data_IF_515502055630
#
_entry.id   IF_515502055630
#
_cell.length_a   1.000
_cell.length_b   1.000
_cell.length_c   1.000
_cell.angle_alpha   90.00
_cell.angle_beta   90.00
_cell.angle_gamma   90.00
#
_symmetry.space_group_name_H-M   'P 1'
#
loop_
_entity.id
_entity.type
_entity.pdbx_description
1 polymer ?
#
# COMPACT_ATOMS: atom_id res chain seq x y z
N UNK A 1 -14.91 -1.23 11.09
CA UNK A 1 -15.93 -2.11 10.53
C UNK A 1 -14.98 -2.64 9.99
N UNK A 2 -14.68 -4.56 10.08
CA UNK A 2 -13.54 -5.29 9.53
C UNK A 2 -13.88 -5.45 8.57
N UNK A 3 -12.74 -5.78 7.62
CA UNK A 3 -12.27 -6.45 6.11
C UNK A 3 -13.02 -7.84 5.67
N UNK A 4 -13.23 -8.59 7.13
CA UNK A 4 -13.63 -9.98 7.60
C UNK A 4 -14.86 -9.62 7.10
N UNK A 5 -15.79 -8.61 8.12
CA UNK A 5 -16.81 -8.57 8.22
C UNK A 5 -17.92 -8.47 7.01
N UNK A 6 -17.30 -7.58 6.27
CA UNK A 6 -18.24 -6.95 5.07
C UNK A 6 -17.31 -7.74 3.75
N UNK A 7 -16.51 -8.04 3.49
CA UNK A 7 -15.75 -8.64 2.68
C UNK A 7 -15.39 -9.85 1.81
N UNK A 8 -15.24 -10.20 3.56
CA UNK A 8 -15.22 -11.92 3.72
C UNK A 8 -13.38 -12.21 3.90
N UNK A 9 -12.64 -10.62 3.43
CA UNK A 9 -10.85 -10.74 3.16
C UNK A 9 -10.70 -11.92 4.63
N UNK A 10 -9.70 -13.25 4.02
CA UNK A 10 -8.90 -13.94 4.71
C UNK A 10 -7.52 -13.66 4.95
N UNK A 11 -6.60 -13.98 5.71
CA UNK A 11 -5.44 -14.24 5.58
C UNK A 11 -4.69 -15.15 4.83
N UNK A 12 -3.68 -14.51 3.79
CA UNK A 12 -2.50 -15.46 3.01
C UNK A 12 -1.53 -16.31 3.86
N UNK A 13 -1.01 -17.32 3.86
CA UNK A 13 -0.24 -18.06 5.13
C UNK A 13 0.53 -17.68 4.55
N UNK A 14 1.89 -16.53 4.69
CA UNK A 14 3.46 -16.29 4.56
C UNK A 14 4.10 -17.32 5.02
N UNK A 15 4.68 -18.35 4.23
CA UNK A 15 5.62 -19.39 5.10
C UNK A 15 7.27 -18.82 5.30
N UNK A 16 7.77 -18.80 6.33
CA UNK A 16 8.57 -17.37 7.14
C UNK A 16 9.73 -17.50 7.00
N UNK A 17 10.75 -18.38 6.42
CA UNK A 17 11.89 -18.70 6.24
C UNK A 17 12.88 -17.25 5.64
N UNK A 18 12.68 -16.67 5.25
CA UNK A 18 13.27 -15.21 4.62
C UNK A 18 12.32 -14.03 4.62
N UNK A 19 11.16 -13.98 4.95
CA UNK A 19 10.47 -12.69 5.34
C UNK A 19 9.99 -12.53 6.72
N UNK A 20 9.92 -11.26 7.38
CA UNK A 20 10.30 -10.83 8.89
C UNK A 20 8.51 -11.28 9.09
N UNK A 21 8.28 -11.96 10.34
CA UNK A 21 7.31 -12.58 11.20
C UNK A 21 6.32 -11.15 11.25
N UNK A 22 6.78 -9.77 11.19
CA UNK A 22 5.50 -8.92 10.98
C UNK A 22 4.48 -8.89 9.84
N UNK A 23 4.73 -9.90 9.26
CA UNK A 23 3.82 -9.34 7.84
C UNK A 23 2.88 -11.17 8.24
N UNK A 24 2.76 -11.34 9.35
CA UNK A 24 1.60 -11.92 10.21
C UNK A 24 0.38 -11.31 10.28
N UNK A 25 -0.24 -11.88 9.59
CA UNK A 25 -2.07 -10.88 9.70
C UNK A 25 -1.70 -9.73 9.02
N UNK A 26 -0.92 -9.39 7.97
CA UNK A 26 -0.93 -8.20 6.97
C UNK A 26 -0.93 -8.44 5.58
N UNK A 27 -1.32 -9.56 5.37
CA UNK A 27 -1.70 -9.94 4.32
C UNK A 27 -3.30 -10.94 4.15
N UNK A 28 -4.37 -9.97 3.72
CA UNK A 28 -5.66 -10.40 3.78
C UNK A 28 -6.36 -10.77 1.87
N UNK A 29 -6.86 -11.79 1.42
CA UNK A 29 -7.31 -11.99 0.32
C UNK A 29 -8.88 -12.23 0.18
N UNK A 30 -9.16 -11.88 -0.84
CA UNK A 30 -10.63 -12.12 -1.00
C UNK A 30 -11.19 -13.51 -1.00
N UNK A 31 -12.06 -14.58 -0.88
CA UNK A 31 -12.69 -15.73 -1.23
C UNK A 31 -12.17 -16.29 -2.89
N UNK A 32 -11.57 -17.42 -2.81
CA UNK A 32 -12.00 -17.43 -4.44
C UNK A 32 -10.91 -16.90 -4.84
N UNK A 33 -10.37 -15.79 -4.94
CA UNK A 33 -9.69 -14.77 -5.57
C UNK A 33 -9.13 -15.40 -6.89
N UNK A 34 -8.19 -16.36 -6.47
CA UNK A 34 -7.44 -17.09 -7.62
C UNK A 34 -8.22 -17.80 -8.80
N UNK A 35 -9.91 -17.97 -8.75
CA UNK A 35 -10.57 -17.76 -9.47
C UNK A 35 -11.43 -17.03 -10.42
N UNK A 36 -10.99 -15.48 -9.52
CA UNK A 36 -11.52 -13.97 -10.56
C UNK A 36 -10.73 -13.82 -11.36
N UNK A 37 -11.63 -13.46 -12.88
CA UNK A 37 -10.78 -13.06 -14.04
C UNK A 37 -9.70 -11.74 -13.61
N UNK A 38 -10.10 -10.92 -13.03
CA UNK A 38 -9.25 -9.99 -12.62
C UNK A 38 -8.57 -9.88 -11.41
N UNK A 39 -7.51 -9.02 -10.89
CA UNK A 39 -6.92 -9.22 -9.34
C UNK A 39 -6.33 -7.59 -9.66
N UNK A 40 -6.72 -7.19 -8.29
CA UNK A 40 -6.28 -5.89 -7.77
C UNK A 40 -5.19 -6.14 -6.32
N UNK A 41 -4.20 -6.01 -6.58
CA UNK A 41 -3.21 -6.09 -5.40
C UNK A 41 -2.92 -4.58 -4.58
N UNK A 42 -3.11 -4.72 -3.71
CA UNK A 42 -2.74 -3.06 -3.12
C UNK A 42 -1.94 -3.31 -1.76
N UNK A 43 -0.76 -2.46 -1.95
CA UNK A 43 0.00 -2.47 -0.90
C UNK A 43 0.25 -1.36 -0.25
N UNK A 44 0.75 -1.02 0.62
CA UNK A 44 -0.19 0.05 1.42
C UNK A 44 0.63 0.24 2.62
N UNK A 45 1.12 1.65 3.04
CA UNK A 45 1.65 1.34 4.58
C UNK A 45 0.43 1.71 5.47
N UNK A 46 0.94 1.20 7.12
CA UNK A 46 -0.28 1.53 7.98
C UNK A 46 -0.53 2.37 8.02
N UNK A 47 -2.18 2.67 8.60
CA UNK A 47 -3.19 3.59 8.09
C UNK A 47 -2.87 4.70 9.03
N UNK A 48 -2.51 6.06 9.50
CA UNK A 48 -2.38 7.00 10.31
C UNK A 48 -3.12 6.99 11.47
N UNK A 49 -2.73 7.32 12.86
CA UNK A 49 -3.64 7.30 14.13
C UNK A 49 -3.25 8.89 14.56
N UNK A 50 -4.32 9.44 14.23
CA UNK A 50 -4.73 11.14 15.03
C UNK A 50 -5.33 10.68 16.72
N UNK A 51 -4.64 11.39 17.37
CA UNK A 51 -4.93 12.16 18.57
C UNK A 51 -5.07 13.18 19.11
N UNK A 52 -6.32 13.69 19.48
CA UNK A 52 -6.07 15.07 20.07
C UNK A 52 -5.25 15.35 21.36
N UNK A 53 -4.19 15.53 21.43
CA UNK A 53 -3.47 16.14 22.20
C UNK A 53 -3.19 17.56 22.71
N UNK A 54 -3.29 18.07 23.77
CA UNK A 54 -3.58 18.82 24.44
C UNK A 54 -2.09 19.81 24.99
N UNK A 55 -1.27 18.67 24.74
CA UNK A 55 0.25 19.21 24.43
C UNK A 55 1.14 18.83 25.91
N UNK A 56 0.09 18.37 27.06
CA UNK A 56 0.63 18.56 28.06
C UNK A 56 1.20 16.93 28.49
N UNK A 57 1.07 15.77 28.09
CA UNK A 57 1.21 14.32 27.94
C UNK A 57 1.72 13.97 26.46
N UNK A 58 2.79 13.04 26.77
CA UNK A 58 2.82 11.79 25.67
C UNK A 58 1.94 10.59 25.43
N UNK A 59 0.51 11.07 26.59
CA UNK A 59 -0.55 9.63 26.42
C UNK A 59 -1.54 9.99 25.68
N UNK A 60 -1.72 9.05 24.85
CA UNK A 60 -3.10 9.57 23.96
C UNK A 60 -3.89 8.39 24.82
N UNK A 61 -5.07 9.06 25.07
CA UNK A 61 -6.40 8.21 25.33
C UNK A 61 -6.80 6.93 24.26
N UNK A 62 -7.49 6.16 24.62
CA UNK A 62 -7.97 5.15 23.25
C UNK A 62 -9.36 5.83 22.47
N UNK A 63 -9.63 6.83 23.50
CA UNK A 63 -11.08 7.82 22.84
C UNK A 63 -10.75 8.78 22.66
N UNK A 64 -9.70 9.31 23.13
CA UNK A 64 -9.12 10.83 21.99
C UNK A 64 -8.33 10.17 20.71
N UNK A 65 -8.12 9.16 21.02
CA UNK A 65 -7.13 8.57 19.29
C UNK A 65 -8.04 7.74 18.91
N UNK A 66 -7.91 8.33 17.22
CA UNK A 66 -8.70 7.83 16.32
C UNK A 66 -7.71 7.31 14.61
N UNK A 67 -7.89 6.12 14.19
CA UNK A 67 -7.47 5.82 13.06
C UNK A 67 -8.00 6.96 11.97
N UNK A 68 -6.81 7.25 11.40
CA UNK A 68 -7.97 8.32 10.04
C UNK A 68 -8.77 8.07 9.12
N UNK A 69 -8.94 6.29 9.25
CA UNK A 69 -9.88 6.03 8.65
C UNK A 69 -11.62 6.16 9.42
N UNK A 70 -11.52 6.91 10.51
CA UNK A 70 -12.72 6.68 11.64
C UNK A 70 -13.13 7.95 11.69
N UNK A 71 -12.29 8.90 11.69
CA UNK A 71 -12.29 10.68 11.91
C UNK A 71 -13.27 10.75 10.56
N UNK A 72 -14.36 11.47 10.90
CA UNK A 72 -15.43 12.05 9.57
C UNK A 72 -16.57 11.25 8.73
N UNK A 73 -16.71 9.89 9.10
CA UNK A 73 -17.45 9.30 7.73
C UNK A 73 -17.09 8.92 6.50
N UNK A 74 -15.45 8.88 6.68
CA UNK A 74 -14.74 8.92 5.00
C UNK A 74 -14.14 7.59 5.09
N UNK A 75 -14.99 6.75 4.30
CA UNK A 75 -14.31 5.40 4.02
C UNK A 75 -12.88 5.61 3.78
N UNK A 76 -11.77 4.55 4.23
CA UNK A 76 -10.57 4.60 3.76
C UNK A 76 -10.16 4.66 2.35
N UNK A 77 -9.18 5.27 1.88
CA UNK A 77 -9.28 5.07 0.87
C UNK A 77 -8.49 3.52 0.16
N UNK A 78 -7.80 2.69 0.96
CA UNK A 78 -8.03 1.19 0.81
C UNK A 78 -9.06 0.32 0.28
N UNK A 79 -10.12 0.82 1.58
CA UNK A 79 -11.34 0.23 1.19
C UNK A 79 -12.24 0.25 0.27
N UNK A 80 -12.09 1.73 -0.40
CA UNK A 80 -12.95 2.34 -1.01
C UNK A 80 -12.50 1.80 -2.57
N UNK A 81 -11.26 1.22 -2.71
CA UNK A 81 -10.83 0.22 -4.02
C UNK A 81 -11.37 -1.20 -3.71
N UNK A 82 -11.31 -1.67 -2.89
CA UNK A 82 -11.49 -3.27 -2.28
C UNK A 82 -12.78 -3.58 -2.18
N UNK A 83 -13.49 -2.30 -2.29
CA UNK A 83 -15.26 -1.61 -2.10
C UNK A 83 -15.71 -2.24 -3.74
N UNK A 84 -15.01 -1.11 -5.05
CA UNK A 84 -14.97 -1.67 -5.85
C UNK A 84 -14.67 -3.02 -6.43
N UNK A 85 -13.37 -2.92 -6.36
CA UNK A 85 -13.10 -4.99 -6.80
C UNK A 85 -13.93 -5.89 -6.09
N UNK A 86 -14.81 -5.73 -5.37
CA UNK A 86 -16.10 -6.96 -4.69
C UNK A 86 -16.72 -6.39 -5.13
N UNK A 87 -17.56 -5.03 -5.65
CA UNK A 87 -18.52 -4.94 -6.51
C UNK A 87 -18.40 -5.46 -7.94
N UNK A 88 -17.81 -5.31 -8.64
CA UNK A 88 -17.64 -6.04 -9.78
C UNK A 88 -16.96 -7.28 -9.85
N UNK A 89 -16.95 -7.87 -9.38
CA UNK A 89 -16.41 -9.93 -8.95
C UNK A 89 -15.13 -10.05 -9.07
N UNK A 90 -14.03 -8.85 -8.49
CA UNK A 90 -12.96 -8.88 -8.81
C UNK A 90 -11.98 -9.33 -7.68
N UNK A 91 -10.92 -10.34 -8.33
CA UNK A 91 -10.11 -10.74 -6.83
C UNK A 91 -9.37 -9.76 -6.11
N UNK A 92 -9.23 -9.62 -4.99
CA UNK A 92 -8.81 -8.06 -4.14
C UNK A 92 -7.10 -8.65 -3.37
N UNK A 93 -5.93 -8.74 -3.39
CA UNK A 93 -4.93 -9.10 -2.36
C UNK A 93 -4.89 -7.60 -1.98
N UNK A 94 -4.70 -7.74 -0.39
CA UNK A 94 -4.48 -6.34 0.77
C UNK A 94 -3.32 -6.78 1.37
N UNK A 95 -2.34 -5.55 1.18
CA UNK A 95 -1.17 -5.67 1.73
C UNK A 95 -0.76 -4.66 2.46
N UNK A 96 -0.92 -5.01 3.49
CA UNK A 96 0.06 -3.84 5.11
C UNK A 96 1.16 -3.79 5.29
N UNK A 97 2.14 -3.05 5.03
CA UNK A 97 3.49 -2.74 5.09
C UNK A 97 3.79 -2.07 6.44
N UNK A 98 4.10 -2.63 7.82
CA UNK A 98 4.33 -2.17 8.58
C UNK A 98 5.67 -1.17 8.72
N UNK A 99 6.02 0.11 9.19
CA UNK A 99 6.80 1.24 9.65
C UNK A 99 7.69 0.04 10.64
N UNK A 100 7.46 -0.39 11.27
CA UNK A 100 8.32 -1.11 12.38
C UNK A 100 8.55 -2.62 11.99
N UNK A 101 9.43 -3.23 11.67
CA UNK A 101 9.65 -4.69 11.39
C UNK A 101 10.20 -4.91 12.54
N UNK A 102 10.09 -6.23 13.26
CA UNK A 102 10.50 -7.06 13.84
C UNK A 102 11.74 -7.87 13.78
N UNK A 103 13.45 -7.24 13.52
CA UNK A 103 14.39 -7.90 13.76
C UNK A 103 14.14 -9.24 14.53
N UNK A 104 14.84 -10.57 13.70
CA UNK A 104 14.96 -11.47 14.74
C UNK A 104 16.10 -11.11 16.28
N UNK A 105 15.82 -11.23 17.37
CA UNK A 105 16.56 -11.25 18.27
C UNK A 105 17.86 -11.60 17.92
N UNK A 106 19.15 -10.96 18.15
CA UNK A 106 20.92 -12.04 17.90
C UNK A 106 20.55 -13.18 18.60
N UNK A 107 20.70 -14.19 18.06
CA UNK A 107 20.70 -15.99 18.53
C UNK A 107 21.96 -15.81 19.91
N UNK A 108 21.43 -16.50 20.45
CA UNK A 108 22.62 -16.20 21.77
C UNK A 108 24.25 -16.24 21.53
N UNK A 109 24.79 -14.85 22.04
CA UNK A 109 25.93 -14.54 21.56
C UNK A 109 26.90 -15.50 21.65
N UNK A 110 27.09 -15.78 20.79
CA UNK A 110 28.71 -16.97 20.97
C UNK A 110 29.37 -16.71 21.79
N UNK A 111 29.63 -17.84 22.89
CA UNK A 111 29.89 -17.67 23.84
C UNK A 111 31.58 -17.27 24.20
N UNK A 112 31.91 -15.85 24.65
CA UNK A 112 33.04 -15.36 24.61
C UNK A 112 34.01 -16.40 24.82
N UNK A 113 35.17 -16.03 24.69
CA UNK A 113 36.36 -17.18 24.55
C UNK A 113 36.69 -17.23 25.94
N UNK A 114 36.01 -15.96 26.99
CA UNK A 114 36.18 -15.90 28.64
C UNK A 114 35.00 -16.76 29.09
N UNK A 115 33.70 -17.29 28.58
CA UNK A 115 33.00 -17.99 29.07
C UNK A 115 33.08 -19.39 28.92
N UNK A 116 33.90 -20.16 29.03
CA UNK A 116 34.57 -21.56 28.68
C UNK A 116 34.80 -22.16 30.03
N UNK A 117 33.81 -23.29 30.68
CA UNK A 117 34.07 -23.66 32.11
C UNK A 117 35.49 -24.81 31.47
N UNK A 118 36.66 -24.04 31.61
CA UNK A 118 37.57 -24.51 31.64
C UNK A 118 39.28 -24.23 31.43
N UNK A 119 39.28 -23.29 31.12
CA UNK A 119 40.60 -22.62 30.87
C UNK A 119 41.07 -22.11 32.42
N UNK A 120 41.94 -22.58 32.48
CA UNK A 120 42.78 -22.29 33.84
C UNK A 120 43.92 -21.40 33.74
N UNK A 121 43.72 -20.12 34.77
CA UNK A 121 44.51 -18.82 34.46
C UNK A 121 45.64 -19.44 35.08
N UNK A 122 46.60 -20.02 33.90
CA UNK A 122 47.97 -20.25 33.99
C UNK A 122 48.69 -19.41 33.10
N UNK A 123 49.78 -18.30 33.33
CA UNK A 123 50.72 -17.52 33.07
C UNK A 123 50.30 -16.33 33.47
N UNK A 124 50.40 -15.82 35.00
CA UNK A 124 50.25 -14.32 35.14
C UNK A 124 51.86 -14.26 35.20
N UNK A 125 52.53 -13.56 34.84
CA UNK A 125 53.82 -13.18 34.74
C UNK A 125 54.34 -12.39 33.57
N UNK A 126 54.86 -10.92 33.63
CA UNK A 126 55.28 -10.44 35.01
C UNK A 126 55.40 -8.40 34.38
N UNK A 127 55.31 -7.31 35.23
CA UNK A 127 55.50 -6.61 34.85
C UNK A 127 56.46 -5.65 34.48
N UNK A 128 57.08 -5.05 33.30
CA UNK A 128 58.30 -4.25 33.18
C UNK A 128 58.26 -2.87 32.17
N UNK A 129 58.89 -2.09 33.53
CA UNK A 129 59.06 -0.54 32.86
C UNK A 129 58.78 0.22 32.10
N UNK A 130 59.14 1.56 32.65
CA UNK A 130 58.61 2.25 31.79
C UNK A 130 59.57 3.47 30.86
N UNK A 131 59.79 3.87 29.44
CA UNK A 131 60.17 5.29 29.16
C UNK A 131 59.28 6.14 27.96
N UNK A 132 59.04 7.37 29.00
CA UNK A 132 58.77 8.29 28.01
C UNK A 132 58.68 8.53 26.63
N UNK A 133 58.17 8.99 25.81
CA UNK A 133 58.07 10.19 24.25
C UNK A 133 56.61 10.81 24.74
N UNK A 134 56.98 12.23 24.82
CA UNK A 134 55.44 13.33 25.19
C UNK A 134 55.39 13.47 23.08
N UNK A 135 53.84 13.88 23.22
CA UNK A 135 53.59 14.66 22.27
C UNK A 135 52.29 14.86 22.79
N UNK A 136 52.07 16.55 22.72
CA UNK A 136 50.66 16.90 23.54
C UNK A 136 49.67 17.17 22.39
N UNK A 137 48.61 17.01 23.13
CA UNK A 137 47.17 17.03 22.05
C UNK A 137 46.50 18.02 23.06
N UNK A 138 46.05 19.27 22.28
CA UNK A 138 45.76 20.51 22.73
C UNK A 138 44.28 20.27 23.00
N UNK A 139 43.70 20.48 24.18
CA UNK A 139 42.42 20.61 24.31
C UNK A 139 41.72 22.10 23.67
N UNK A 140 41.14 22.31 22.67
CA UNK A 140 40.53 23.34 21.90
C UNK A 140 38.40 22.91 22.58
N UNK A 141 38.13 23.24 23.46
CA UNK A 141 36.86 23.22 23.95
C UNK A 141 36.21 24.32 22.84
N UNK A 142 35.35 24.48 21.79
CA UNK A 142 34.11 24.87 21.34
C UNK A 142 32.82 24.52 21.29
N UNK A 143 31.96 25.21 22.02
CA UNK A 143 30.62 25.28 22.16
C UNK A 143 30.31 26.07 20.97
N UNK A 144 28.50 25.76 20.61
CA UNK A 144 27.62 26.19 20.28
C UNK A 144 27.95 26.01 18.33
N UNK A 145 26.70 25.06 17.37
CA UNK A 145 25.42 25.61 17.93
C UNK A 145 24.81 24.80 17.43
N UNK A 146 23.81 24.42 18.21
CA UNK A 146 22.48 23.10 18.40
C UNK A 146 21.29 23.21 17.44
N UNK A 147 21.66 23.67 16.43
CA UNK A 147 20.05 24.09 15.50
C UNK A 147 20.27 23.67 13.72
N UNK A 148 20.92 22.46 13.10
CA UNK A 148 20.30 22.08 12.18
C UNK A 148 19.52 21.03 11.88
N UNK A 149 18.24 22.33 11.10
CA UNK A 149 16.87 21.38 10.92
C UNK A 149 17.37 20.65 9.45
N UNK A 150 18.58 19.63 9.49
CA UNK A 150 18.33 18.48 8.75
C UNK A 150 17.36 17.90 8.88
N UNK A 151 16.88 17.75 8.75
CA UNK A 151 15.74 16.17 8.49
C UNK A 151 16.22 15.16 7.26
N UNK A 152 16.73 13.98 8.24
CA UNK A 152 16.93 12.70 8.25
C UNK A 152 16.12 11.91 7.34
N UNK A 153 16.19 12.20 6.01
CA UNK A 153 15.10 11.35 5.09
C UNK A 153 15.61 10.16 4.93
N UNK A 154 14.77 9.30 5.90
CA UNK A 154 15.04 7.62 5.58
C UNK A 154 15.91 7.25 7.32
N UNK A 155 14.92 7.08 8.07
CA UNK A 155 14.88 6.25 9.36
C UNK A 155 15.76 5.29 8.72
N UNK A 156 16.67 4.41 9.50
CA UNK A 156 16.54 3.20 9.24
C UNK A 156 15.87 1.94 9.08
N UNK A 157 14.73 2.48 9.94
CA UNK A 157 13.79 1.50 10.27
C UNK A 157 12.81 1.38 8.78
N UNK A 158 12.68 2.19 8.62
CA UNK A 158 12.31 3.06 7.00
C UNK A 158 12.67 1.91 6.01
N UNK A 159 14.20 1.98 5.67
CA UNK A 159 14.51 1.21 5.05
C UNK A 159 14.72 -0.02 5.24
N UNK A 160 14.87 -0.99 6.65
CA UNK A 160 14.62 -2.21 7.09
C UNK A 160 12.99 -2.52 6.22
N UNK A 161 12.16 -2.04 6.41
CA UNK A 161 10.67 -2.10 5.99
C UNK A 161 10.29 -2.05 4.55
N UNK A 162 11.07 -1.48 3.91
CA UNK A 162 11.09 -1.47 2.46
C UNK A 162 11.76 -2.19 2.00
N UNK A 163 13.27 -3.36 2.37
CA UNK A 163 13.48 -4.75 2.13
C UNK A 163 12.73 -5.22 2.13
N UNK A 164 11.82 -5.58 3.25
CA UNK A 164 11.18 -6.90 3.99
C UNK A 164 9.89 -6.94 3.01
N UNK A 165 9.67 -5.82 2.49
CA UNK A 165 8.34 -5.68 1.84
C UNK A 165 8.45 -5.75 0.12
N UNK A 166 9.75 -5.65 -0.10
CA UNK A 166 10.09 -5.99 -1.48
C UNK A 166 10.29 -7.18 -1.60
N UNK A 167 10.96 -7.96 -0.35
CA UNK A 167 10.71 -9.43 -0.37
C UNK A 167 9.28 -9.74 -0.07
N UNK A 168 8.48 -9.38 0.73
CA UNK A 168 7.44 -9.91 0.45
C UNK A 168 6.20 -9.73 -0.97
N UNK A 169 6.65 -8.96 -1.51
CA UNK A 169 6.01 -8.62 -3.23
C UNK A 169 6.38 -9.59 -3.87
N UNK A 170 7.90 -10.04 -4.01
CA UNK A 170 8.62 -11.32 -4.71
C UNK A 170 7.37 -12.59 -4.66
N UNK A 171 7.52 -12.76 -3.24
CA UNK A 171 6.92 -13.57 -2.14
C UNK A 171 5.44 -13.96 -2.92
N UNK A 172 4.59 -13.12 -3.12
CA UNK A 172 3.23 -13.26 -3.09
C UNK A 172 3.16 -13.31 -4.53
N UNK A 173 3.77 -12.62 -5.26
CA UNK A 173 4.17 -12.81 -7.00
C UNK A 173 4.44 -14.13 -7.21
N UNK A 174 5.08 -14.99 -7.01
CA UNK A 174 5.60 -15.82 -7.54
C UNK A 174 4.69 -17.79 -6.80
N UNK A 175 3.87 -17.24 -5.84
CA UNK A 175 3.49 -18.14 -5.03
C UNK A 175 2.00 -18.23 -4.82
N UNK A 176 1.41 -16.59 -5.01
CA UNK A 176 -0.43 -16.55 -4.84
C UNK A 176 -0.73 -15.69 -5.81
N UNK A 177 -0.07 -15.24 -6.86
CA UNK A 177 -0.21 -14.27 -8.06
C UNK A 177 -0.34 -14.94 -9.58
N UNK A 178 1.30 -15.65 -9.96
CA UNK A 178 1.46 -16.23 -10.73
C UNK A 178 1.09 -17.57 -11.52
N UNK A 179 0.69 -18.47 -10.24
CA UNK A 179 0.54 -19.58 -10.31
C UNK A 179 -0.98 -19.95 -11.20
N UNK A 180 -1.36 -18.54 -11.30
CA UNK A 180 -3.33 -18.50 -11.47
C UNK A 180 -3.61 -17.39 -12.96
N UNK A 181 -4.56 -17.94 -12.97
CA UNK A 181 -5.07 -17.46 -14.72
C UNK A 181 -5.86 -16.27 -14.37
N UNK A 182 -5.31 -14.85 -14.58
CA UNK A 182 -6.16 -13.26 -14.68
C UNK A 182 -6.79 -13.12 -16.28
N UNK A 183 -7.24 -13.41 -16.81
CA UNK A 183 -7.56 -12.99 -18.32
C UNK A 183 -7.54 -11.75 -18.44
N UNK A 184 -8.89 -10.92 -17.45
CA UNK A 184 -8.97 -9.83 -17.39
C UNK A 184 -7.66 -9.05 -16.91
N UNK A 185 -6.90 -9.48 -16.27
CA UNK A 185 -5.39 -8.65 -15.81
C UNK A 185 -5.47 -8.77 -14.34
N UNK A 186 -4.13 -7.73 -13.81
CA UNK A 186 -3.82 -7.40 -12.70
C UNK A 186 -3.41 -6.36 -12.36
N UNK A 187 -3.98 -5.58 -11.66
CA UNK A 187 -3.69 -3.97 -11.08
C UNK A 187 -2.85 -4.28 -9.69
N UNK A 188 -1.56 -3.67 -10.03
CA UNK A 188 -0.72 -3.01 -8.53
C UNK A 188 -0.77 -2.03 -8.07
N UNK A 189 -1.62 -1.90 -6.97
CA UNK A 189 -1.67 -0.42 -6.42
C UNK A 189 -0.62 -0.52 -5.25
N UNK A 190 0.01 1.28 -4.80
CA UNK A 190 1.05 1.09 -3.97
C UNK A 190 0.88 2.45 -3.50
N UNK A 191 0.85 2.86 -1.83
CA UNK A 191 0.67 3.77 -1.62
C UNK A 191 1.55 4.08 -0.16
N UNK A 192 2.26 5.04 -0.32
CA UNK A 192 3.08 5.76 0.35
C UNK A 192 4.84 4.70 0.10
N UNK A 193 5.08 4.20 1.24
CA UNK A 193 6.77 3.37 1.76
C UNK A 193 6.18 2.54 0.55
N UNK A 194 5.20 1.61 0.85
CA UNK A 194 4.77 0.37 0.30
C UNK A 194 4.96 0.14 -1.07
N UNK A 195 5.12 1.62 -1.71
CA UNK A 195 5.07 1.32 -3.39
C UNK A 195 6.88 0.88 -3.91
N UNK A 196 7.62 1.01 -2.80
CA UNK A 196 9.01 0.55 -3.41
C UNK A 196 9.04 -0.75 -3.38
N UNK A 197 7.78 -1.60 -2.77
CA UNK A 197 7.60 -3.01 -3.10
C UNK A 197 7.28 -3.16 -4.54
N UNK A 198 6.18 -2.48 -4.87
CA UNK A 198 5.61 -2.64 -6.34
C UNK A 198 6.77 -2.43 -7.22
N UNK A 199 7.48 -1.32 -6.96
CA UNK A 199 8.47 -0.83 -7.62
C UNK A 199 9.49 -1.12 -8.29
N UNK A 200 10.10 -2.29 -7.11
CA UNK A 200 10.82 -3.29 -6.85
C UNK A 200 10.90 -4.15 -7.85
N UNK A 201 9.63 -5.02 -7.58
CA UNK A 201 8.85 -5.85 -8.55
C UNK A 201 9.03 -6.27 -9.81
N UNK A 202 8.50 -5.22 -10.06
CA UNK A 202 8.67 -4.82 -11.89
C UNK A 202 9.45 -4.27 -12.31
N UNK A 203 10.43 -3.87 -11.43
CA UNK A 203 11.91 -3.50 -12.00
C UNK A 203 12.55 -4.81 -12.46
N UNK A 204 12.64 -6.24 -11.47
CA UNK A 204 13.34 -7.10 -11.56
C UNK A 204 12.86 -8.31 -11.91
N UNK A 205 11.44 -8.34 -11.92
CA UNK A 205 10.47 -9.56 -12.37
C UNK A 205 10.03 -8.93 -13.94
N UNK A 206 10.75 -9.76 -14.70
CA UNK A 206 10.33 -9.48 -16.53
C UNK A 206 8.98 -10.62 -16.75
N UNK A 207 8.56 -11.66 -15.24
CA UNK A 207 7.24 -12.33 -15.50
C UNK A 207 6.07 -11.39 -15.21
N UNK A 208 6.04 -10.31 -14.70
CA UNK A 208 4.73 -9.78 -14.14
C UNK A 208 4.11 -9.26 -15.75
N UNK A 209 4.43 -8.47 -16.48
CA UNK A 209 4.59 -8.03 -17.74
C UNK A 209 3.11 -8.73 -18.67
N UNK A 210 3.34 -10.04 -18.94
CA UNK A 210 2.40 -10.65 -19.62
C UNK A 210 0.66 -10.37 -18.96
N UNK A 211 0.11 -10.80 -17.38
CA UNK A 211 -0.42 -10.18 -16.85
C UNK A 211 -0.48 -8.84 -16.29
N UNK A 212 -0.05 -7.87 -15.80
CA UNK A 212 -0.35 -6.70 -15.50
C UNK A 212 -0.55 -5.62 -16.63
N UNK A 213 -2.14 -5.27 -15.54
CA UNK A 213 -2.28 -3.94 -17.36
C UNK A 213 -2.15 -2.62 -16.56
N UNK A 214 -1.46 -2.98 -15.62
CA UNK A 214 -1.21 -0.89 -14.85
C UNK A 214 -1.02 -1.61 -13.45
N UNK A 215 -0.10 -0.07 -13.34
CA UNK A 215 0.54 0.04 -11.78
C UNK A 215 0.04 1.23 -11.19
N UNK A 216 -0.71 1.63 -9.90
CA UNK A 216 -1.03 3.04 -9.25
C UNK A 216 -0.33 3.02 -8.71
N UNK A 217 0.23 4.60 -8.07
CA UNK A 217 1.04 4.84 -6.68
C UNK A 217 1.02 6.33 -6.66
N UNK A 218 0.39 6.08 -5.13
CA UNK A 218 -0.07 7.34 -4.19
C UNK A 218 1.49 7.90 -3.50
N UNK A 219 1.92 8.96 -3.45
CA UNK A 219 3.09 9.63 -2.71
C UNK A 219 3.29 10.76 -1.99
N UNK A 220 2.87 10.63 -0.52
CA UNK A 220 2.59 12.35 -0.15
C UNK A 220 4.26 13.22 0.12
N UNK A 221 5.07 12.62 0.78
CA UNK A 221 6.44 13.33 0.97
C UNK A 221 7.42 11.92 1.15
N UNK A 222 7.06 10.83 1.02
CA UNK A 222 8.14 9.59 0.89
C UNK A 222 8.94 9.84 -0.31
N UNK A 223 10.10 9.43 -0.89
CA UNK A 223 10.80 8.85 -1.88
C UNK A 223 9.97 8.29 -3.46
N UNK A 224 10.32 8.68 -4.24
CA UNK A 224 9.67 7.78 -5.31
C UNK A 224 10.71 7.16 -5.90
N UNK A 225 10.49 5.60 -5.78
CA UNK A 225 11.68 4.82 -6.70
C UNK A 225 11.10 4.64 -7.83
N UNK A 226 12.18 5.04 -8.56
CA UNK A 226 12.52 4.95 -10.47
C UNK A 226 12.01 3.51 -10.42
N UNK A 227 11.46 3.06 -11.65
CA UNK A 227 11.55 2.05 -12.56
C UNK A 227 12.19 1.74 -13.43
N UNK A 228 13.35 1.14 -13.43
CA UNK A 228 14.02 0.08 -14.41
C UNK A 228 14.52 -1.09 -14.45
N UNK A 229 14.43 -1.76 -15.82
CA UNK A 229 15.05 -3.42 -16.11
C UNK A 229 16.35 -2.72 -16.96
N UNK A 230 17.37 -4.13 -16.12
CA UNK A 230 18.42 -4.16 -16.61
C UNK A 230 18.63 -5.00 -17.81
N UNK A 231 17.39 -5.41 -18.16
CA UNK A 231 17.33 -6.99 -19.03
C UNK A 231 16.60 -5.55 -19.97
N UNK A 232 15.28 -5.40 -19.97
CA UNK A 232 14.44 -4.74 -21.12
C UNK A 232 14.42 -2.98 -20.81
N UNK A 233 14.88 -2.33 -21.60
CA UNK A 233 14.93 -0.99 -22.19
C UNK A 233 13.55 -0.30 -21.70
N UNK A 234 12.76 -1.09 -22.80
CA UNK A 234 11.10 -1.14 -23.03
C UNK A 234 10.58 -0.61 -21.55
N UNK A 235 10.58 -1.21 -20.86
CA UNK A 235 9.99 -1.28 -19.52
C UNK A 235 9.66 0.13 -18.93
N UNK A 236 10.77 0.93 -19.64
CA UNK A 236 10.27 2.31 -18.92
C UNK A 236 9.47 3.32 -20.03
N UNK A 237 9.03 2.77 -21.14
CA UNK A 237 8.07 3.21 -21.86
C UNK A 237 6.74 2.29 -21.75
N UNK A 238 6.74 1.22 -21.42
CA UNK A 238 5.26 0.69 -20.79
C UNK A 238 4.78 1.11 -19.39
N UNK A 239 6.28 1.75 -18.46
CA UNK A 239 5.86 2.20 -16.91
C UNK A 239 5.48 3.44 -17.10
N UNK A 240 5.51 4.32 -18.20
CA UNK A 240 5.17 5.54 -18.89
C UNK A 240 3.67 5.71 -18.74
N UNK A 241 3.68 4.45 -19.68
CA UNK A 241 2.01 4.76 -20.30
C UNK A 241 1.01 3.57 -19.56
N UNK A 242 1.61 2.81 -18.78
CA UNK A 242 0.80 1.89 -17.82
C UNK A 242 1.07 2.31 -16.04
N UNK A 243 1.14 3.48 -16.04
CA UNK A 243 0.81 4.28 -14.65
C UNK A 243 0.20 5.16 -14.64
N UNK A 244 -0.31 5.38 -13.63
CA UNK A 244 -0.79 6.58 -12.83
C UNK A 244 0.01 6.85 -11.31
N UNK A 245 0.72 7.98 -11.19
CA UNK A 245 1.71 7.91 -10.23
C UNK A 245 1.54 9.81 -9.39
N UNK A 246 0.04 9.25 -8.65
CA UNK A 246 0.03 10.60 -7.58
C UNK A 246 0.51 10.91 -6.96
N UNK A 247 1.33 12.18 -7.28
CA UNK A 247 2.48 12.96 -6.09
C UNK A 247 1.65 13.94 -5.36
N UNK A 248 1.88 14.43 -4.25
CA UNK A 248 1.49 15.52 -3.02
C UNK A 248 2.19 16.81 -3.90
N UNK A 249 1.29 18.19 -3.98
CA UNK A 249 1.92 19.32 -4.43
C UNK A 249 3.50 19.49 -3.43
N UNK A 250 2.95 19.24 -2.06
CA UNK A 250 4.14 19.30 -1.43
C UNK A 250 5.60 18.74 -1.35
N UNK A 251 5.45 17.73 -2.48
CA UNK A 251 6.39 16.71 -2.24
C UNK A 251 7.75 17.58 -3.46
N UNK A 252 9.15 16.81 -2.62
CA UNK A 252 10.22 17.44 -3.11
C UNK A 252 10.44 17.27 -4.38
N UNK A 253 10.25 16.63 -5.56
CA UNK A 253 10.04 16.44 -6.75
C UNK A 253 9.94 16.97 -7.51
N UNK A 254 8.89 17.98 -6.76
CA UNK A 254 8.34 19.15 -8.00
C UNK A 254 9.20 20.74 -7.51
N UNK A 255 10.05 20.92 -6.76
CA UNK A 255 11.49 21.81 -6.71
C UNK A 255 12.10 21.57 -7.32
N UNK A 256 12.64 20.01 -8.41
CA UNK A 256 13.29 20.36 -9.29
C UNK A 256 12.61 20.96 -10.94
N UNK A 257 11.50 21.23 -11.14
CA UNK A 257 10.54 21.45 -11.79
C UNK A 257 10.68 22.89 -12.09
N UNK A 258 10.25 23.60 -10.80
CA UNK A 258 10.82 25.06 -10.88
C UNK A 258 12.38 25.66 -11.24
N UNK A 259 13.34 24.95 -10.91
CA UNK A 259 14.14 25.06 -10.64
C UNK A 259 14.91 25.27 -12.36
N UNK A 260 14.24 24.91 -13.42
CA UNK A 260 14.97 24.46 -14.57
C UNK A 260 13.68 23.95 -15.75
N UNK A 261 12.68 23.73 -15.99
CA UNK A 261 11.20 22.92 -16.65
C UNK A 261 12.14 21.97 -16.96
N UNK A 262 13.15 20.73 -16.50
CA UNK A 262 13.52 19.68 -16.46
C UNK A 262 12.33 18.53 -16.48
N UNK A 263 11.72 18.16 -17.92
CA UNK A 263 10.94 17.34 -18.31
C UNK A 263 11.32 15.90 -17.20
N UNK A 264 10.16 15.08 -16.34
CA UNK A 264 10.87 13.84 -16.03
C UNK A 264 10.88 12.92 -16.28
N UNK A 265 12.15 11.85 -16.13
CA UNK A 265 12.44 10.85 -16.28
C UNK A 265 11.10 10.04 -16.18
N UNK A 266 10.85 8.93 -17.78
CA UNK A 266 9.79 8.02 -18.18
C UNK A 266 9.64 6.94 -16.92
N UNK A 267 11.03 6.49 -16.27
CA UNK A 267 11.42 5.84 -15.26
C UNK A 267 10.30 6.11 -13.75
N UNK A 268 10.21 7.49 -13.61
CA UNK A 268 8.57 7.69 -12.79
C UNK A 268 7.44 7.62 -12.93
N UNK A 269 7.15 7.21 -14.10
CA UNK A 269 5.54 6.73 -14.75
C UNK A 269 4.76 8.00 -15.18
N UNK A 270 3.23 7.94 -15.39
CA UNK A 270 2.53 9.16 -15.55
C UNK A 270 2.79 10.18 -14.20
N UNK A 271 3.62 10.72 -14.02
CA UNK A 271 3.13 11.51 -12.59
C UNK A 271 1.77 12.59 -12.90
N UNK A 272 0.87 12.57 -11.96
CA UNK A 272 0.48 13.30 -11.46
C UNK A 272 -0.02 14.15 -10.58
N UNK A 273 0.21 15.42 -10.19
CA UNK A 273 -0.03 16.45 -9.69
C UNK A 273 -1.11 16.56 -8.63
N UNK A 274 -1.17 16.17 -7.47
CA UNK A 274 -2.27 15.83 -6.06
C UNK A 274 -2.25 17.22 -5.57
N UNK A 275 -3.15 17.63 -4.94
CA UNK A 275 -3.59 18.33 -4.19
C UNK A 275 -3.77 18.12 -2.69
N UNK A 276 -3.55 17.14 -2.36
CA UNK A 276 -3.31 15.88 -1.38
C UNK A 276 -2.56 15.78 -1.15
N UNK A 277 -2.94 15.99 1.15
CA UNK A 277 -1.22 16.25 1.28
C UNK A 277 -0.82 14.51 1.80
N UNK A 278 -2.04 13.68 2.29
CA UNK A 278 -1.82 12.52 3.18
C UNK A 278 -2.24 11.70 2.47
N UNK A 279 -2.13 10.28 2.27
CA UNK A 279 -1.88 9.36 1.24
C UNK A 279 -3.19 8.77 1.20
N UNK A 280 -3.99 8.82 2.35
CA UNK A 280 -5.55 8.36 2.29
C UNK A 280 -6.25 9.24 1.90
N UNK A 281 -5.99 10.94 2.00
CA UNK A 281 -6.70 12.07 1.25
C UNK A 281 -6.78 11.99 0.02
N UNK A 282 -5.05 11.55 -0.49
CA UNK A 282 -5.09 11.58 -1.61
C UNK A 282 -5.43 10.32 -2.81
N UNK A 283 -6.01 8.76 -2.18
CA UNK A 283 -6.65 8.13 -2.47
C UNK A 283 -7.86 8.23 -2.99
N UNK A 284 -8.94 8.82 -1.62
CA UNK A 284 -10.01 9.37 -2.04
C UNK A 284 -10.43 10.19 -2.95
N UNK A 285 -9.61 11.28 -2.79
CA UNK A 285 -9.56 12.34 -4.47
C UNK A 285 -9.43 11.72 -5.51
N UNK A 286 -8.21 10.86 -6.16
CA UNK A 286 -8.36 10.24 -7.14
C UNK A 286 -8.82 9.00 -7.90
N UNK A 287 -10.23 8.37 -6.81
CA UNK A 287 -10.83 7.82 -6.78
C UNK A 287 -11.49 7.19 -8.31
N UNK A 288 -11.96 8.46 -8.22
CA UNK A 288 -13.08 8.41 -9.44
C UNK A 288 -11.86 8.11 -10.93
N UNK A 289 -11.34 8.53 -10.67
CA UNK A 289 -9.87 8.79 -12.31
C UNK A 289 -9.55 7.41 -12.21
N UNK A 290 -8.91 6.35 -11.36
CA UNK A 290 -8.15 5.51 -10.87
C UNK A 290 -9.25 4.53 -11.25
N UNK A 291 -10.68 4.32 -10.94
CA UNK A 291 -11.58 3.42 -11.03
C UNK A 291 -11.90 3.28 -12.38
N UNK A 292 -11.74 4.31 -12.79
CA UNK A 292 -12.39 4.67 -14.84
C UNK A 292 -11.23 4.35 -15.55
N UNK A 293 -9.98 4.28 -14.93
CA UNK A 293 -8.60 3.82 -15.76
C UNK A 293 -8.66 2.46 -15.75
N UNK A 294 -8.79 2.10 -14.70
CA UNK A 294 -8.94 0.75 -14.63
C UNK A 294 -10.01 -0.19 -15.42
N UNK A 295 -11.12 0.32 -15.12
CA UNK A 295 -11.98 -0.59 -15.70
C UNK A 295 -11.98 -0.13 -17.33
N UNK A 296 -11.19 0.54 -18.25
CA UNK A 296 -11.01 1.28 -19.53
C UNK A 296 -10.08 0.03 -19.59
N UNK A 297 -9.38 -0.41 -18.72
CA UNK A 297 -8.12 -1.48 -19.23
C UNK A 297 -8.87 -2.56 -19.65
N UNK A 298 -9.66 -2.81 -18.47
CA UNK A 298 -10.42 -4.41 -18.25
C UNK A 298 -10.80 -4.45 -19.48
N UNK A 299 -11.72 -3.37 -19.96
CA UNK A 299 -12.65 -3.60 -21.00
C UNK A 299 -11.73 -3.81 -22.46
N UNK A 300 -10.77 -3.14 -22.42
CA UNK A 300 -9.93 -3.43 -23.62
C UNK A 300 -9.22 -5.07 -23.74
N UNK A 301 -8.77 -5.25 -22.74
CA UNK A 301 -8.33 -6.90 -22.46
C UNK A 301 -9.45 -7.57 -22.27
N UNK A 302 -10.63 -7.35 -22.31
CA UNK A 302 -11.86 -8.35 -22.87
C UNK A 302 -11.83 -8.17 -24.05
N UNK A 303 -11.84 -7.40 -24.80
CA UNK A 303 -12.14 -6.75 -26.31
C UNK A 303 -11.13 -7.79 -26.98
N UNK A 304 -9.48 -7.61 -26.19
CA UNK A 304 -8.70 -8.31 -27.60
C UNK A 304 -9.06 -9.73 -27.24
N UNK A 305 -9.44 -10.38 -26.19
CA UNK A 305 -9.47 -11.78 -25.94
C UNK A 305 -10.95 -12.41 -26.45
N UNK A 306 -11.93 -11.47 -26.38
CA UNK A 306 -13.26 -11.51 -27.34
C UNK A 306 -13.20 -11.77 -28.69
N UNK A 307 -12.48 -11.21 -29.21
CA UNK A 307 -11.83 -10.38 -30.70
C UNK A 307 -11.07 -11.69 -31.48
N UNK A 308 -10.74 -12.65 -30.11
CA UNK A 308 -9.78 -14.02 -30.84
C UNK A 308 -10.75 -15.61 -30.79
N UNK A 309 -11.64 -14.80 -29.89
CA UNK A 309 -12.90 -16.30 -29.84
C UNK A 309 -14.14 -16.20 -30.28
N UNK A 310 -14.89 -15.95 -31.76
CA UNK A 310 -15.91 -16.33 -31.57
C UNK A 310 -16.36 -17.79 -30.76
N UNK A 311 -17.67 -17.47 -30.02
CA UNK A 311 -18.29 -17.92 -29.68
C UNK A 311 -17.63 -18.67 -27.99
N UNK A 312 -18.55 -18.66 -26.64
CA UNK A 312 -19.74 -19.40 -26.94
C UNK A 312 -20.67 -18.40 -25.54
N UNK A 313 -21.77 -19.09 -25.28
CA UNK A 313 -22.62 -18.72 -24.35
C UNK A 313 -22.08 -19.22 -23.00
N UNK A 314 -22.23 -18.48 -21.51
CA UNK A 314 -22.77 -18.99 -21.14
C UNK A 314 -23.77 -18.33 -19.88
N UNK A 315 -24.88 -18.89 -19.97
CA UNK A 315 -26.26 -18.16 -19.64
C UNK A 315 -26.53 -19.81 -18.61
N UNK A 316 -25.74 -19.35 -17.85
CA UNK A 316 -26.23 -20.93 -16.49
C UNK A 316 -26.79 -20.38 -15.58
N UNK A 317 -28.13 -20.35 -15.23
CA UNK A 317 -28.92 -20.58 -14.52
C UNK A 317 -28.96 -20.49 -12.99
N UNK A 318 -29.52 -20.07 -12.62
CA UNK A 318 -30.71 -19.69 -11.26
C UNK A 318 -31.47 -21.25 -10.92
N UNK A 319 -30.69 -21.93 -9.94
CA UNK A 319 -31.52 -23.14 -9.26
C UNK A 319 -31.81 -22.69 -8.08
N UNK A 320 -33.53 -22.70 -8.97
CA UNK A 320 -34.89 -23.04 -7.68
C UNK A 320 -34.94 -24.22 -7.26
N UNK A 321 -34.46 -24.35 -5.78
CA UNK A 321 -34.52 -26.08 -5.18
C UNK A 321 -36.07 -26.13 -4.84
N UNK A 322 -36.95 -26.52 -5.59
CA UNK A 322 -37.85 -27.27 -5.35
C UNK A 322 -37.47 -28.61 -4.43
N UNK A 323 -37.02 -28.50 -3.29
CA UNK A 323 -37.47 -30.10 -2.69
C UNK A 323 -38.98 -30.13 -2.02
N UNK A 324 -39.64 -31.46 -3.51
CA UNK A 324 -40.68 -31.77 -2.94
C UNK A 324 -40.13 -33.20 -2.19
N UNK A 325 -40.01 -33.21 -0.66
CA UNK A 325 -39.53 -35.03 -0.17
C UNK A 325 -41.04 -35.34 0.49
N UNK A 326 -41.95 -35.97 -0.45
CA UNK A 326 -42.49 -37.13 0.42
C UNK A 326 -42.60 -37.94 1.44
N UNK A 327 -43.07 -38.11 2.42
CA UNK A 327 -42.48 -39.03 2.96
C UNK A 327 -43.73 -39.11 4.11
N UNK A 328 -44.42 -40.23 4.45
CA UNK A 328 -45.58 -40.08 5.19
C UNK A 328 -44.74 -41.17 6.48
N UNK A 329 -45.27 -40.66 7.41
CA UNK A 329 -44.98 -41.70 9.25
C UNK A 329 -45.58 -40.63 10.17
N UNK A 330 -47.01 -41.24 10.05
CA UNK A 330 -47.60 -42.19 11.65
C UNK A 330 -47.19 -41.40 12.66
N UNK A 331 -47.77 -41.32 13.25
CA UNK A 331 -48.62 -41.59 14.94
C UNK A 331 -47.48 -41.16 15.84
N UNK A 332 -47.55 -39.79 16.95
CA UNK A 332 -47.94 -40.48 18.11
C UNK A 332 -48.51 -39.11 18.63
N UNK A 333 -49.87 -38.96 19.88
CA UNK A 333 -50.49 -38.32 20.46
C UNK A 333 -49.08 -37.98 22.25
N UNK A 334 -49.19 -36.88 22.81
CA UNK A 334 -48.97 -36.39 23.81
C UNK A 334 -49.59 -35.20 24.78
N UNK A 335 -50.58 -35.04 25.63
CA UNK A 335 -50.73 -34.03 25.79
C UNK A 335 -49.83 -33.54 27.40
N UNK A 336 -50.27 -32.47 27.58
CA UNK A 336 -49.74 -31.80 29.40
C UNK A 336 -48.13 -30.99 29.10
N UNK A 337 -47.75 -29.95 30.28
CA UNK A 337 -49.15 -28.85 31.07
C UNK A 337 -48.07 -27.66 31.27
N UNK A 338 -49.06 -26.92 31.92
CA UNK A 338 -48.44 -25.49 32.65
C UNK A 338 -47.81 -25.65 33.44
N UNK A 339 -46.84 -24.16 33.07
CA UNK A 339 -45.77 -24.12 34.19
C UNK A 339 -45.50 -22.25 34.48
N UNK A 340 -45.93 -21.90 35.16
CA UNK A 340 -46.07 -19.97 35.85
C UNK A 340 -44.83 -19.64 36.83
N UNK A 341 -44.18 -19.00 36.88
CA UNK A 341 -43.26 -18.48 37.75
C UNK A 341 -43.03 -17.08 37.02
N UNK A 342 -43.17 -15.96 37.90
CA UNK A 342 -43.07 -15.28 38.45
C UNK A 342 -41.78 -14.49 39.41
N UNK A 343 -42.24 -13.11 40.05
CA UNK A 343 -41.25 -12.36 40.83
C UNK A 343 -39.66 -12.11 39.67
N UNK A 344 -39.46 -10.31 39.66
CA UNK A 344 -39.74 -9.35 41.08
C UNK A 344 -38.49 -7.96 41.13
N UNK A 345 -38.99 -6.69 41.19
CA UNK A 345 -37.75 -6.38 41.78
C UNK A 345 -38.13 -4.54 41.41
N UNK A 346 -38.76 -3.65 42.50
CA UNK A 346 -38.44 -2.51 42.04
C UNK A 346 -37.30 -1.87 42.91
N UNK A 347 -36.64 -0.38 42.29
CA UNK A 347 -36.31 0.55 43.35
C UNK A 347 -36.42 1.69 42.91
N UNK A 348 -36.36 2.67 43.68
CA UNK A 348 -36.99 4.29 43.60
C UNK A 348 -35.42 4.38 43.92
N UNK A 349 -35.17 6.18 43.34
CA UNK A 349 -33.90 6.60 43.29
C UNK A 349 -34.03 8.36 43.84
N UNK A 350 -35.00 8.65 44.32
CA UNK A 350 -34.97 10.71 44.00
C UNK A 350 -34.05 11.25 44.84
N UNK A 351 -33.55 12.42 44.30
CA UNK A 351 -33.28 13.31 44.35
C UNK A 351 -32.80 14.26 43.86
N UNK A 352 -32.50 15.74 44.16
CA UNK A 352 -32.66 17.40 43.30
C UNK A 352 -31.33 17.38 44.18
N UNK A 353 -30.51 18.43 43.49
CA UNK A 353 -29.01 19.34 43.65
C UNK A 353 -29.25 20.47 42.63
N UNK A 354 -28.89 21.84 43.21
CA UNK A 354 -28.85 22.85 42.77
C UNK A 354 -27.88 23.52 42.67
N UNK A 355 -27.58 24.88 42.20
CA UNK A 355 -26.84 25.86 42.47
C UNK A 355 -25.30 26.18 42.18
N UNK A 356 -24.53 27.22 41.13
CA UNK A 356 -23.80 27.63 40.94
C UNK A 356 -23.26 28.66 39.75
N UNK A 357 -23.47 29.40 39.90
CA UNK A 357 -23.69 30.67 39.21
C UNK A 357 -22.14 30.99 39.64
N UNK A 358 -21.36 31.51 38.27
CA UNK A 358 -20.17 32.44 38.24
C UNK A 358 -19.82 33.07 36.73
N UNK A 359 -19.30 34.38 36.88
CA UNK A 359 -19.51 35.34 35.82
C UNK A 359 -17.66 35.20 35.45
N UNK A 360 -17.40 35.70 34.26
CA UNK A 360 -15.84 35.65 33.60
C UNK A 360 -16.34 36.51 32.35
N UNK A 361 -15.10 37.87 32.64
CA UNK A 361 -15.09 38.82 31.83
C UNK A 361 -14.97 38.84 30.61
N UNK A 362 -15.38 39.77 29.58
CA UNK A 362 -14.89 40.28 28.31
C UNK A 362 -13.09 41.22 28.00
N UNK A 363 -12.91 40.91 27.02
CA UNK A 363 -12.32 41.85 26.04
C UNK A 363 -12.13 42.10 24.77
N UNK A 364 -12.23 43.48 24.39
CA UNK A 364 -12.24 43.58 22.69
C UNK A 364 -11.05 44.95 22.56
N UNK A 365 -10.49 44.12 21.08
CA UNK A 365 -9.21 44.99 20.53
C UNK A 365 -9.37 45.21 18.94
N UNK A 366 -9.87 46.19 17.94
CA UNK A 366 -9.56 46.05 16.76
C UNK A 366 -8.37 47.12 16.31
N UNK A 367 -7.54 46.59 15.28
CA UNK A 367 -6.98 47.48 13.98
C UNK A 367 -5.75 46.53 13.29
N UNK A 368 -5.69 46.50 12.11
CA UNK A 368 -6.01 47.84 11.63
C UNK A 368 -4.80 47.58 10.13
N UNK A 369 -5.07 48.33 8.99
CA UNK A 369 -4.20 48.65 7.58
C UNK A 369 -4.09 47.53 7.14
N UNK A 370 -4.09 47.16 5.73
CA UNK A 370 -4.25 47.40 4.47
C UNK A 370 -2.50 48.39 3.59
N UNK A 371 -3.27 48.47 2.22
CA UNK A 371 -1.83 48.44 0.95
C UNK A 371 -1.55 47.46 0.48
N UNK A 372 -1.27 47.24 -1.00
CA UNK A 372 -1.02 48.33 -1.80
C UNK A 372 -1.71 46.72 -2.75
N UNK A 373 -2.33 47.81 -3.99
CA UNK A 373 -2.64 47.07 -5.55
C UNK A 373 -1.65 47.63 -6.53
N UNK A 374 -1.83 46.34 -7.72
CA UNK A 374 -1.38 47.24 -8.67
C UNK A 374 -1.57 46.63 -9.70
N UNK A 375 -1.86 47.21 -10.99
CA UNK A 375 -3.06 46.40 -11.96
C UNK A 375 -2.69 47.23 -13.65
N UNK A 376 -2.21 46.43 -14.20
CA UNK A 376 -1.85 46.94 -15.74
C UNK A 376 -2.28 45.31 -16.73
N UNK A 377 -3.01 45.96 -17.73
CA UNK A 377 -3.84 45.42 -18.78
C UNK A 377 -2.79 45.26 -20.03
N UNK A 378 -3.77 44.06 -20.67
CA UNK A 378 -3.88 44.42 -22.05
C UNK A 378 -3.27 42.86 -22.99
N UNK A 379 -3.75 42.79 -24.00
CA UNK A 379 -3.10 41.47 -24.79
C UNK A 379 -2.64 41.73 -26.06
N UNK A 380 -2.40 40.99 -26.99
CA UNK A 380 -1.97 40.70 -28.30
C UNK A 380 -2.02 39.01 -29.04
N UNK A 381 -2.51 39.01 -29.83
CA UNK A 381 -2.77 37.63 -30.72
C UNK A 381 -1.89 37.73 -31.84
N UNK A 382 -1.46 37.06 -31.74
CA UNK A 382 -0.73 36.31 -33.45
C UNK A 382 -0.60 34.74 -33.37
N UNK A 383 -1.74 34.55 -34.55
CA UNK A 383 -1.87 33.26 -35.02
C UNK A 383 -0.07 32.77 -36.07
N UNK A 384 0.15 31.48 -35.77
CA UNK A 384 1.00 31.06 -37.35
C UNK A 384 0.46 29.60 -37.23
N UNK A 385 0.24 29.43 -38.34
CA UNK A 385 -0.13 28.22 -39.13
C UNK A 385 1.04 26.74 -40.02
N UNK A 386 0.23 25.50 -39.41
CA UNK A 386 0.84 24.42 -40.08
C UNK A 386 0.27 22.88 -39.70
N UNK A 387 -0.56 22.61 -40.22
CA UNK A 387 -0.95 22.02 -41.64
C UNK A 387 0.34 20.42 -41.77
N UNK A 388 -0.17 19.35 -41.75
CA UNK A 388 0.30 17.91 -41.85
C UNK A 388 0.44 17.07 -40.59
N UNK A 389 -0.83 16.14 -40.64
CA UNK A 389 -1.63 15.07 -41.44
C UNK A 389 -0.93 13.56 -41.44
N UNK A 390 -1.27 12.70 -41.23
CA UNK A 390 -1.44 11.39 -41.54
C UNK A 390 -0.79 10.70 -40.55
N UNK A 391 -0.90 9.85 -39.68
CA UNK A 391 -1.60 8.52 -39.57
C UNK A 391 -1.17 7.36 -41.01
N UNK A 392 -0.02 6.57 -40.10
CA UNK A 392 0.00 5.34 -40.34
C UNK A 392 0.80 4.58 -39.11
N UNK A 393 0.52 3.33 -39.35
CA UNK A 393 1.03 2.03 -38.12
C UNK A 393 2.32 1.71 -38.81
N UNK A 394 2.99 1.19 -38.41
CA UNK A 394 4.13 -0.08 -38.55
C UNK A 394 3.25 -1.29 -38.23
N UNK A 395 3.38 -1.77 -39.41
CA UNK A 395 2.97 -3.42 -39.73
C UNK A 395 4.17 -4.14 -39.28
N UNK A 396 3.92 -5.82 -38.36
CA UNK A 396 4.73 -6.21 -38.38
C UNK A 396 5.12 -7.24 -39.58
N UNK A 397 6.67 -7.53 -39.81
CA UNK A 397 6.97 -8.25 -40.87
C UNK A 397 6.50 -10.13 -40.56
N UNK A 398 5.44 -10.48 -40.91
CA UNK A 398 5.33 -12.26 -40.95
C UNK A 398 6.37 -12.68 -42.06
N UNK A 399 7.14 -13.52 -41.41
CA UNK A 399 7.82 -14.66 -42.15
C UNK A 399 8.31 -16.18 -41.70
N UNK A 400 6.83 -17.22 -41.62
CA UNK A 400 7.21 -18.30 -42.72
C UNK A 400 7.66 -19.40 -41.71
N UNK A 401 6.38 -20.43 -41.51
CA UNK A 401 6.73 -21.91 -41.22
C UNK A 401 7.59 -22.23 -42.20
N UNK A 402 8.28 -23.34 -41.88
CA UNK A 402 9.30 -24.31 -42.14
C UNK A 402 8.70 -25.66 -41.17
N UNK A 403 7.68 -26.36 -41.63
CA UNK A 403 7.81 -27.78 -40.78
C UNK A 403 8.54 -28.92 -41.04
N UNK A 404 8.67 -29.19 -39.96
CA UNK A 404 10.15 -30.34 -39.75
C UNK A 404 9.44 -31.48 -38.41
N UNK A 405 8.97 -32.52 -39.20
CA UNK A 405 8.79 -33.94 -38.38
C UNK A 405 10.43 -34.47 -39.15
N UNK A 406 10.45 -35.85 -38.12
CA UNK A 406 11.37 -36.44 -38.12
C UNK A 406 12.52 -37.03 -36.89
N UNK A 407 12.80 -37.71 -36.11
CA UNK A 407 12.19 -38.98 -35.90
C UNK A 407 12.59 -39.61 -34.77
N UNK A 408 11.94 -40.59 -34.03
CA UNK A 408 12.35 -41.18 -32.90
C UNK A 408 12.95 -42.06 -32.89
N UNK A 409 14.46 -42.27 -32.00
CA UNK A 409 14.97 -43.14 -32.15
C UNK A 409 15.40 -43.54 -30.70
N UNK A 410 14.73 -44.92 -30.24
CA UNK A 410 15.60 -45.70 -29.65
C UNK A 410 15.76 -46.54 -30.50
N UNK A 411 16.72 -47.58 -30.33
CA UNK A 411 17.06 -48.40 -28.53
C UNK A 411 18.46 -47.67 -28.46
N UNK A 412 19.61 -47.83 -28.88
CA UNK A 412 20.24 -48.61 -29.82
C UNK A 412 19.98 -48.43 -31.16
#
# INVERSE_FOLDING_TARGET
MHLYDKYKLTQLHIFRDTISRSFDQQVLATPNYETKKALIVIFHDSPDLLASNTGISTQQKPHDTWLLTHLRHKVDGTQSYIHWATSQNYGVIDVNIPEFITVPAPGPAAPSPWDQPGIKPEYAAAPLDAASTTMGITTTATAQHPYSTSIEYASGTSDLARREGEKLALYLWENYIEPYAFPHGIFLVGAGNAFHAVAKLISDNDNVYPALLGVVAFSATQPIRPVTSGTNHWVTGWYRENSLVFVSEKHSLWKKEKEGGKVFSKRYGKLVKSPGEVLNGMMLLHRDEVLRWMTERINQRKEAMGSSKEEEEDEDEEEEEDDDDDDENDHHDGEREDGQEDDGGDVDGTKAGAGGDEHGDADAAKNGQASDADTIDDPAVKRESGIGAAASSPSAPGARLSRGDVVMTTEQ
#
